data_IF_511901026085
#
_entry.id   IF_511901026085
#
_cell.length_a   1.000
_cell.length_b   1.000
_cell.length_c   1.000
_cell.angle_alpha   90.00
_cell.angle_beta   90.00
_cell.angle_gamma   90.00
#
_symmetry.space_group_name_H-M   'P 1'
#
loop_
_entity.id
_entity.type
_entity.pdbx_description
1 polymer ?
#
# COMPACT_ATOMS: atom_id res chain seq x y z
N UNK A 1 7.45 -5.33 -7.61
CA UNK A 1 6.90 -5.84 -6.88
C UNK A 1 7.74 -6.84 -6.20
N UNK A 2 6.99 -6.50 -4.45
CA UNK A 2 8.33 -7.76 -3.76
C UNK A 2 7.98 -8.97 -3.77
N UNK A 3 6.88 -9.66 -4.53
CA UNK A 3 6.97 -11.13 -5.21
C UNK A 3 7.52 -11.55 -6.20
N UNK A 4 8.21 -10.50 -7.27
CA UNK A 4 8.48 -10.94 -8.30
C UNK A 4 10.21 -11.36 -8.33
N UNK A 5 10.53 -11.72 -6.77
CA UNK A 5 11.57 -12.56 -6.72
C UNK A 5 11.81 -13.51 -5.51
N UNK A 6 10.81 -14.56 -5.43
CA UNK A 6 10.39 -15.39 -4.06
C UNK A 6 11.81 -16.13 -3.79
N UNK A 7 12.31 -16.01 -2.54
CA UNK A 7 13.44 -16.69 -2.17
C UNK A 7 12.74 -18.29 -2.07
N UNK A 8 13.83 -19.20 -2.76
CA UNK A 8 12.92 -20.49 -2.16
C UNK A 8 13.91 -21.51 -1.38
N UNK A 9 15.21 -20.83 -1.15
CA UNK A 9 16.14 -21.26 -0.30
C UNK A 9 16.69 -20.31 1.33
N UNK A 10 16.97 -20.31 2.04
CA UNK A 10 17.38 -19.85 3.36
C UNK A 10 18.73 -20.53 4.10
N UNK A 11 19.75 -20.26 4.29
CA UNK A 11 20.57 -20.80 4.93
C UNK A 11 19.90 -20.60 6.77
N UNK A 12 20.58 -22.03 7.62
CA UNK A 12 20.37 -22.29 8.56
C UNK A 12 21.87 -22.03 9.61
N UNK A 13 21.74 -21.17 10.75
CA UNK A 13 22.85 -20.82 11.46
C UNK A 13 23.11 -21.94 12.25
N UNK A 14 24.97 -22.36 12.24
CA UNK A 14 25.31 -22.70 12.89
C UNK A 14 26.04 -22.52 14.27
N UNK A 15 26.21 -23.43 14.95
CA UNK A 15 27.05 -22.58 16.58
C UNK A 15 28.31 -22.09 16.49
N UNK A 16 28.33 -20.62 16.70
CA UNK A 16 29.39 -20.04 16.83
C UNK A 16 29.62 -19.44 15.64
N UNK A 17 28.65 -19.41 14.47
CA UNK A 17 28.59 -18.43 13.62
C UNK A 17 28.53 -17.33 13.96
N UNK A 18 29.68 -16.20 12.76
CA UNK A 18 29.47 -15.16 12.69
C UNK A 18 27.95 -14.76 11.86
N UNK A 19 27.29 -13.99 11.95
CA UNK A 19 25.97 -13.78 11.15
C UNK A 19 26.30 -12.32 10.18
N UNK A 20 26.73 -12.46 9.04
CA UNK A 20 26.27 -11.04 8.48
C UNK A 20 25.31 -10.62 7.78
N UNK A 21 24.64 -9.27 7.59
CA UNK A 21 23.59 -8.90 7.32
C UNK A 21 22.71 -9.38 6.05
N UNK A 22 23.44 -9.55 5.19
CA UNK A 22 23.03 -10.18 3.92
C UNK A 22 22.64 -11.73 4.23
N UNK A 23 22.99 -12.35 4.81
CA UNK A 23 22.59 -13.76 5.64
C UNK A 23 21.48 -13.69 6.57
N UNK A 24 21.13 -12.68 7.22
CA UNK A 24 20.11 -12.29 8.35
C UNK A 24 18.73 -11.74 7.20
N UNK A 25 19.23 -10.78 6.57
CA UNK A 25 18.61 -10.06 5.37
C UNK A 25 17.99 -11.54 4.66
N UNK A 26 18.52 -11.81 4.00
CA UNK A 26 18.04 -13.52 3.35
C UNK A 26 17.18 -14.48 3.94
N UNK A 27 17.73 -14.39 5.45
CA UNK A 27 16.75 -15.04 6.51
C UNK A 27 15.15 -14.57 6.34
N UNK A 28 15.36 -13.58 6.87
CA UNK A 28 14.02 -12.52 6.93
C UNK A 28 13.49 -12.52 5.76
N UNK A 29 13.50 -12.25 4.39
CA UNK A 29 12.99 -11.85 3.20
C UNK A 29 12.40 -13.58 2.79
N UNK A 30 12.89 -14.68 2.70
CA UNK A 30 12.32 -16.10 2.91
C UNK A 30 11.63 -16.05 3.47
N UNK A 31 11.01 -15.54 4.95
CA UNK A 31 10.04 -16.39 5.93
C UNK A 31 9.27 -15.40 5.45
N UNK A 32 9.15 -13.53 5.27
CA UNK A 32 8.27 -12.68 4.61
C UNK A 32 7.68 -13.15 3.52
N UNK A 33 7.95 -13.53 1.94
CA UNK A 33 7.62 -14.46 1.11
C UNK A 33 6.89 -15.34 1.92
N UNK A 34 7.45 -16.25 2.43
CA UNK A 34 6.41 -18.02 3.08
C UNK A 34 5.73 -17.13 3.30
N UNK A 35 4.98 -16.02 4.27
CA UNK A 35 4.08 -15.59 5.13
C UNK A 35 2.90 -14.82 4.15
N UNK A 36 3.09 -13.96 2.96
CA UNK A 36 2.86 -13.39 2.19
C UNK A 36 2.56 -14.43 1.33
N UNK A 37 3.28 -15.58 0.31
CA UNK A 37 2.36 -16.33 -0.42
C UNK A 37 1.29 -17.63 0.01
N UNK A 38 1.62 -17.84 1.12
CA UNK A 38 0.44 -18.20 2.16
C UNK A 38 -0.41 -17.99 2.36
N UNK A 39 -0.77 -15.96 2.44
CA UNK A 39 -2.07 -15.32 2.46
C UNK A 39 -2.80 -15.46 0.92
N UNK A 40 -1.59 -15.16 0.25
CA UNK A 40 -2.68 -15.43 -1.19
C UNK A 40 -2.73 -16.45 -2.07
N UNK A 41 -1.99 -17.17 -1.99
CA UNK A 41 -2.39 -18.84 -2.52
C UNK A 41 -3.56 -19.40 -1.52
N UNK A 42 -3.49 -19.14 -0.76
CA UNK A 42 -4.71 -19.88 0.44
C UNK A 42 -6.13 -19.29 0.25
N UNK A 43 -6.05 -17.98 0.81
CA UNK A 43 -7.24 -17.07 0.99
C UNK A 43 -7.34 -15.73 -0.11
N UNK A 44 -6.08 -15.70 -1.13
CA UNK A 44 -6.66 -14.72 -2.32
C UNK A 44 -6.35 -13.23 -1.73
N UNK A 45 -6.33 -12.32 -2.82
CA UNK A 45 -5.91 -10.85 -2.92
C UNK A 45 -7.63 -10.42 -2.62
N UNK A 46 -7.47 -8.71 -1.81
CA UNK A 46 -8.67 -7.81 -1.57
C UNK A 46 -9.36 -7.76 -0.43
N UNK A 47 -10.15 -7.39 -0.90
CA UNK A 47 -11.08 -7.12 0.49
C UNK A 47 -11.53 -8.30 1.26
N UNK A 48 -11.22 -8.56 2.35
CA UNK A 48 -12.11 -9.91 3.02
C UNK A 48 -13.43 -9.36 3.96
N UNK A 49 -13.25 -7.96 4.63
CA UNK A 49 -14.65 -8.20 5.29
C UNK A 49 -14.75 -6.51 5.77
N UNK A 50 -15.25 -5.74 5.75
CA UNK A 50 -15.58 -4.63 6.04
C UNK A 50 -14.90 -3.70 5.03
N UNK A 51 -14.29 -2.33 5.39
CA UNK A 51 -13.62 -1.67 4.29
C UNK A 51 -14.80 -1.08 3.25
N UNK A 52 -16.03 -0.85 3.60
CA UNK A 52 -16.92 -0.43 2.49
C UNK A 52 -16.92 1.11 2.43
N UNK A 53 -17.08 1.63 1.75
CA UNK A 53 -16.70 3.59 1.63
C UNK A 53 -18.59 3.70 1.71
N UNK A 54 -18.75 4.72 2.53
CA UNK A 54 -19.61 5.18 2.00
C UNK A 54 -20.03 7.27 2.07
N UNK A 55 -20.32 8.06 0.64
CA UNK A 55 -20.58 9.09 0.96
C UNK A 55 -21.10 9.75 1.91
N UNK A 56 -20.79 10.64 2.74
CA UNK A 56 -21.73 11.18 3.71
C UNK A 56 -22.15 12.53 3.55
N UNK A 57 -23.50 12.85 2.92
CA UNK A 57 -23.95 14.45 2.75
C UNK A 57 -22.53 15.32 1.69
N UNK A 58 -22.20 14.62 0.61
CA UNK A 58 -21.79 14.39 -0.56
C UNK A 58 -20.11 15.36 0.13
N UNK A 59 -19.96 15.80 1.58
CA UNK A 59 -18.74 15.88 1.84
C UNK A 59 -17.64 15.24 2.49
N UNK A 60 -18.38 14.08 2.74
CA UNK A 60 -16.95 13.37 3.33
C UNK A 60 -17.18 11.14 2.67
N UNK A 61 -16.15 11.09 2.84
CA UNK A 61 -16.58 9.69 2.94
C UNK A 61 -15.85 8.80 4.46
N UNK A 62 -16.89 7.67 4.92
CA UNK A 62 -16.43 6.99 5.38
C UNK A 62 -16.26 5.57 5.08
N UNK A 63 -14.99 4.78 5.28
CA UNK A 63 -14.74 3.99 5.28
C UNK A 63 -15.00 2.88 6.56
N UNK A 64 -15.35 1.85 6.66
CA UNK A 64 -15.71 1.30 7.90
C UNK A 64 -14.52 0.43 8.06
N UNK A 65 -14.33 -0.12 9.27
CA UNK A 65 -13.20 -1.10 9.79
C UNK A 65 -13.46 -2.03 9.34
N UNK A 66 -12.29 -3.17 9.01
CA UNK A 66 -12.46 -4.05 8.22
C UNK A 66 -11.02 -4.42 8.20
N UNK A 67 -10.75 -5.56 7.15
CA UNK A 67 -9.55 -5.76 6.54
C UNK A 67 -9.30 -6.35 5.26
N UNK A 68 -8.46 -6.35 4.87
CA UNK A 68 -8.00 -7.08 3.02
C UNK A 68 -6.33 -7.43 2.99
N UNK A 69 -6.25 -8.38 2.37
CA UNK A 69 -4.90 -8.72 1.26
C UNK A 69 -4.34 -7.90 0.39
N UNK A 70 -3.26 -7.11 0.33
CA UNK A 70 -2.66 -6.56 -0.63
C UNK A 70 -2.42 -7.58 -2.29
N UNK A 71 -2.08 -7.24 -3.14
CA UNK A 71 -1.04 -7.86 -4.35
C UNK A 71 -0.33 -8.64 -3.84
N UNK A 72 0.61 -8.02 -3.11
CA UNK A 72 1.53 -7.96 -2.93
C UNK A 72 1.48 -9.10 -1.31
N UNK A 73 0.40 -9.44 -0.75
CA UNK A 73 0.27 -10.38 -0.10
C UNK A 73 0.11 -9.26 1.53
N UNK A 74 0.40 -8.16 1.59
CA UNK A 74 0.18 -7.78 2.66
C UNK A 74 -1.23 -7.80 3.30
N UNK A 75 -1.47 -7.87 4.84
CA UNK A 75 -3.01 -7.99 5.52
C UNK A 75 -2.94 -6.45 5.96
N UNK A 76 -3.99 -5.78 5.66
CA UNK A 76 -3.96 -4.30 5.76
C UNK A 76 -5.30 -4.79 7.01
N UNK A 77 -5.02 -3.61 7.63
CA UNK A 77 -6.25 -3.42 9.24
C UNK A 77 -6.48 -2.22 8.98
N UNK A 78 -7.93 -1.93 8.91
CA UNK A 78 -8.17 -0.56 9.42
C UNK A 78 -9.58 0.13 10.10
N UNK A 79 -9.23 0.79 10.96
CA UNK A 79 -10.71 1.28 11.58
C UNK A 79 -11.60 2.40 11.30
N UNK A 80 -12.72 2.54 11.58
CA UNK A 80 -14.00 3.06 10.82
C UNK A 80 -13.11 4.52 10.88
N UNK A 81 -12.97 4.99 9.69
CA UNK A 81 -12.25 6.56 9.79
C UNK A 81 -13.52 7.28 8.51
N UNK A 82 -13.72 8.29 9.07
CA UNK A 82 -13.94 9.60 8.18
C UNK A 82 -13.36 10.57 7.34
N UNK A 83 -13.15 10.56 6.14
CA UNK A 83 -12.13 11.63 5.81
C UNK A 83 -13.45 12.68 4.81
N UNK A 84 -12.62 14.07 5.32
CA UNK A 84 -13.55 15.03 4.88
C UNK A 84 -12.73 16.37 3.99
N UNK A 85 -10.83 15.80 3.47
CA UNK A 85 -10.32 16.16 3.01
C UNK A 85 -9.83 15.34 1.44
N UNK A 86 -8.92 15.53 0.96
CA UNK A 86 -8.33 14.88 -0.13
C UNK A 86 -6.93 16.45 -0.64
N UNK A 87 -6.32 15.57 -1.60
CA UNK A 87 -4.86 15.90 -1.90
C UNK A 87 -4.57 14.79 -3.55
N UNK A 88 -3.58 16.11 -4.20
CA UNK A 88 -3.68 15.41 -5.60
C UNK A 88 -2.43 13.99 -5.10
N UNK A 89 -2.51 12.76 -5.28
CA UNK A 89 -1.40 11.67 -4.66
C UNK A 89 -0.38 11.67 -5.96
N UNK A 90 1.25 11.93 -5.66
CA UNK A 90 2.22 11.39 -6.50
C UNK A 90 2.71 10.27 -5.71
N UNK A 91 3.14 9.33 -6.83
CA UNK A 91 3.34 7.55 -6.15
C UNK A 91 5.22 7.97 -6.51
N UNK A 92 5.92 9.58 -6.75
CA UNK A 92 6.96 9.75 -6.81
C UNK A 92 8.26 8.67 -6.04
N UNK A 93 7.54 8.08 -4.64
CA UNK A 93 7.91 7.67 -3.83
C UNK A 93 8.39 6.25 -3.96
N UNK A 94 7.76 5.72 -4.57
CA UNK A 94 7.10 4.18 -4.39
C UNK A 94 7.57 3.54 -5.53
N UNK A 95 6.73 4.29 -6.79
CA UNK A 95 6.86 4.36 -7.96
C UNK A 95 6.32 3.06 -8.37
N UNK A 96 5.53 2.59 -7.49
CA UNK A 96 4.57 1.38 -8.43
C UNK A 96 4.09 1.00 -9.41
N UNK A 97 4.54 0.46 -10.83
CA UNK A 97 4.16 0.22 -11.66
C UNK A 97 2.79 0.33 -12.31
N UNK A 98 2.33 0.00 -11.72
CA UNK A 98 0.49 -0.04 -12.17
C UNK A 98 0.08 1.53 -12.33
N UNK A 99 0.58 1.76 -11.74
CA UNK A 99 0.28 3.32 -11.57
C UNK A 99 0.20 4.31 -12.67
N UNK A 100 1.40 3.98 -13.43
CA UNK A 100 1.76 4.30 -14.81
C UNK A 100 1.34 3.83 -16.22
N UNK A 101 0.38 4.69 -16.47
CA UNK A 101 0.58 4.23 -18.20
C UNK A 101 1.71 3.97 -18.97
N UNK A 102 1.34 3.25 -20.54
CA UNK A 102 2.32 2.88 -21.29
C UNK A 102 3.16 3.95 -21.73
N UNK A 103 2.41 5.31 -21.50
CA UNK A 103 2.89 6.55 -22.04
C UNK A 103 4.01 7.09 -20.77
N UNK A 104 3.92 6.43 -19.62
CA UNK A 104 4.64 6.92 -18.73
C UNK A 104 4.41 7.80 -17.65
N UNK A 105 2.83 8.41 -18.33
CA UNK A 105 1.98 8.99 -17.02
C UNK A 105 1.30 8.26 -16.08
N UNK A 106 1.11 8.68 -14.74
CA UNK A 106 0.89 8.64 -14.06
C UNK A 106 -0.88 8.33 -14.17
N UNK A 107 -1.68 7.68 -13.64
CA UNK A 107 -3.42 7.29 -13.54
C UNK A 107 -3.70 8.98 -12.48
N UNK A 108 -4.74 9.44 -12.60
CA UNK A 108 -5.90 10.27 -11.96
C UNK A 108 -5.43 9.50 -10.17
N UNK A 109 -4.93 10.09 -9.54
CA UNK A 109 -5.04 9.45 -8.56
C UNK A 109 -5.36 10.53 -7.20
N UNK A 110 -6.38 10.56 -5.94
CA UNK A 110 -6.00 11.32 -4.98
C UNK A 110 -6.10 10.73 -3.92
N UNK A 111 -5.31 11.22 -2.81
CA UNK A 111 -5.08 10.75 -1.35
C UNK A 111 -6.50 11.13 -0.39
N UNK A 112 -7.44 10.70 0.04
CA UNK A 112 -8.21 10.97 0.88
C UNK A 112 -7.33 11.35 2.17
N UNK A 113 -7.86 12.30 3.15
CA UNK A 113 -7.18 12.43 4.66
C UNK A 113 -7.91 12.68 5.46
N UNK A 114 -8.12 12.17 6.78
CA UNK A 114 -8.89 11.96 7.90
C UNK A 114 -9.18 13.02 8.61
N UNK A 115 -9.73 13.52 8.95
CA UNK A 115 -10.18 14.82 9.80
C UNK A 115 -8.38 14.41 11.21
N UNK A 116 -8.41 13.31 11.69
CA UNK A 116 -7.48 13.25 12.93
C UNK A 116 -6.40 13.55 11.95
N UNK A 117 -6.12 13.65 10.92
CA UNK A 117 -4.83 13.96 10.37
C UNK A 117 -4.25 15.36 9.82
N UNK A 118 -5.40 16.21 9.79
CA UNK A 118 -5.27 17.76 9.95
C UNK A 118 -4.13 18.10 9.88
N UNK A 119 -3.29 18.42 8.86
CA UNK A 119 -2.42 19.00 9.40
C UNK A 119 -2.26 20.46 8.86
N UNK A 120 -2.92 21.64 9.75
CA UNK A 120 -3.46 22.48 9.10
C UNK A 120 -2.12 23.76 8.92
N UNK A 121 -0.73 23.19 8.12
CA UNK A 121 0.44 23.32 8.02
C UNK A 121 0.96 22.72 6.56
N UNK A 122 -0.10 22.18 6.08
CA UNK A 122 -0.15 21.39 4.95
C UNK A 122 -1.21 21.67 4.04
N UNK A 123 -0.64 22.73 3.18
CA UNK A 123 -1.55 23.64 2.23
C UNK A 123 -2.14 23.18 1.06
N UNK A 124 -1.28 21.89 1.10
CA UNK A 124 -2.22 20.98 -0.38
C UNK A 124 -3.38 20.12 0.14
N UNK A 125 -4.67 20.46 1.10
CA UNK A 125 -5.57 19.44 1.44
C UNK A 125 -6.55 20.45 1.26
N UNK A 126 -7.36 20.33 0.38
CA UNK A 126 -8.80 20.22 -0.18
C UNK A 126 -9.75 20.09 0.38
N UNK A 127 -10.93 20.76 1.02
CA UNK A 127 -12.17 20.12 1.31
C UNK A 127 -12.91 19.43 -0.03
N UNK A 128 -13.24 17.68 0.87
CA UNK A 128 -13.82 16.40 -0.36
C UNK A 128 -15.34 16.92 -1.10
N UNK A 129 -15.76 18.40 -0.30
CA UNK A 129 -16.87 18.62 -1.22
C UNK A 129 -16.31 19.41 -2.35
N UNK A 130 -15.09 19.67 -2.89
CA UNK A 130 -14.68 20.35 -4.26
C UNK A 130 -14.16 19.71 -5.21
N UNK A 131 -14.44 17.98 -4.45
CA UNK A 131 -14.04 17.34 -5.50
C UNK A 131 -14.81 16.82 -6.41
N UNK A 132 -14.95 17.31 -7.79
CA UNK A 132 -16.34 16.97 -8.40
C UNK A 132 -16.25 15.25 -8.57
N UNK A 133 -17.37 15.08 -9.07
CA UNK A 133 -18.02 13.64 -9.86
C UNK A 133 -17.55 12.04 -8.47
N UNK A 134 -17.84 12.75 -7.20
CA UNK A 134 -17.20 12.44 -6.02
C UNK A 134 -17.66 10.66 -5.76
N UNK A 135 -19.05 10.90 -6.33
CA UNK A 135 -19.93 9.46 -6.69
C UNK A 135 -19.69 8.69 -7.77
N UNK A 136 -18.54 8.88 -8.92
CA UNK A 136 -18.33 8.66 -9.74
C UNK A 136 -16.88 7.69 -9.43
N UNK A 137 -16.10 8.37 -8.23
CA UNK A 137 -14.79 7.70 -8.42
C UNK A 137 -14.97 6.33 -7.59
N UNK A 138 -14.21 5.86 -7.91
CA UNK A 138 -13.27 4.14 -7.05
C UNK A 138 -12.11 3.97 -6.13
N UNK A 139 -12.42 3.87 -4.78
CA UNK A 139 -11.94 3.65 -3.72
C UNK A 139 -10.40 2.61 -3.68
N UNK A 140 -9.39 3.00 -3.97
CA UNK A 140 -8.26 1.97 -3.76
C UNK A 140 -7.66 1.96 -2.48
N UNK A 141 -7.07 0.83 -1.57
CA UNK A 141 -6.59 0.52 -0.72
C UNK A 141 -5.43 0.51 -1.44
N UNK A 142 -4.18 1.35 -0.78
CA UNK A 142 -3.03 1.32 -1.30
C UNK A 142 -1.88 1.29 -0.39
N UNK A 143 -1.14 0.33 -0.05
CA UNK A 143 -0.12 -0.13 0.91
C UNK A 143 1.62 0.93 0.29
N UNK A 144 1.80 2.00 0.45
CA UNK A 144 2.71 2.70 -0.01
C UNK A 144 3.81 2.01 0.56
N UNK A 145 5.22 1.69 -0.19
CA UNK A 145 6.40 0.95 0.15
C UNK A 145 7.40 1.53 -0.61
N UNK A 146 8.44 1.85 0.63
CA UNK A 146 9.71 2.41 -0.27
C UNK A 146 10.37 2.52 0.57
N UNK A 147 12.07 2.51 -0.06
CA UNK A 147 13.74 2.72 0.92
C UNK A 147 13.36 3.94 0.99
N UNK A 148 13.64 4.52 2.32
CA UNK A 148 14.35 5.78 2.64
C UNK A 148 15.72 5.61 3.20
N UNK A 149 16.64 6.02 1.79
CA UNK A 149 18.04 6.16 2.18
C UNK A 149 18.75 7.23 3.88
N UNK A 150 18.96 6.44 4.24
CA UNK A 150 20.20 6.58 5.57
C UNK A 150 20.81 8.04 5.48
N UNK A 151 20.25 8.47 6.24
CA UNK A 151 20.98 10.70 6.29
C UNK A 151 22.07 10.47 5.67
N UNK A 152 22.50 10.62 4.63
CA UNK A 152 24.12 11.36 4.80
C UNK A 152 25.00 11.82 6.15
N UNK A 153 25.54 10.47 6.85
CA UNK A 153 26.06 10.90 7.82
C UNK A 153 27.10 12.26 8.16
N UNK A 154 26.79 13.02 9.05
CA UNK A 154 28.02 14.18 9.26
C UNK A 154 28.42 14.27 10.65
N UNK A 155 28.87 12.86 10.74
CA UNK A 155 29.25 12.40 12.39
C UNK A 155 30.73 11.45 12.47
N UNK A 156 31.61 11.22 13.19
CA UNK A 156 32.26 9.74 13.35
C UNK A 156 31.60 8.24 14.04
N UNK A 157 30.55 8.57 14.19
CA UNK A 157 29.74 7.47 14.81
C UNK A 157 28.52 7.12 13.95
N UNK A 158 29.10 6.58 12.78
CA UNK A 158 27.76 6.38 11.54
C UNK A 158 27.91 4.58 11.41
N UNK A 159 28.01 3.65 12.86
CA UNK A 159 27.83 2.62 12.36
C UNK A 159 26.68 1.78 12.56
N UNK A 160 25.15 2.00 12.76
CA UNK A 160 23.51 1.49 13.03
C UNK A 160 22.69 1.65 12.03
N UNK A 161 23.03 2.48 10.84
CA UNK A 161 21.35 2.89 9.88
C UNK A 161 21.27 1.82 9.11
N UNK A 162 20.83 0.94 9.38
CA UNK A 162 20.48 -0.15 8.19
C UNK A 162 19.12 0.69 6.97
N UNK A 163 19.01 0.89 6.08
CA UNK A 163 17.97 1.10 4.95
C UNK A 163 16.46 0.85 5.60
N UNK A 164 15.74 2.05 5.94
CA UNK A 164 14.52 2.71 5.91
C UNK A 164 13.20 1.68 5.53
N UNK A 165 12.65 1.09 5.51
CA UNK A 165 11.74 0.66 4.88
C UNK A 165 10.69 1.33 5.51
N UNK A 166 9.84 1.91 4.39
CA UNK A 166 8.95 2.81 4.87
C UNK A 166 7.59 2.44 4.38
N UNK A 167 6.14 1.98 5.31
CA UNK A 167 4.84 1.75 4.58
C UNK A 167 4.12 2.39 5.23
N UNK A 168 3.14 2.90 4.15
CA UNK A 168 1.78 3.41 4.37
C UNK A 168 0.60 2.93 3.82
N UNK A 169 -0.76 3.30 4.35
CA UNK A 169 -1.51 2.81 4.16
C UNK A 169 -2.41 4.13 3.48
N UNK A 170 -2.11 3.97 2.07
CA UNK A 170 -3.26 5.34 1.67
C UNK A 170 -4.54 4.97 1.24
N UNK A 171 -5.58 5.51 1.12
CA UNK A 171 -6.63 5.41 0.42
C UNK A 171 -6.98 6.60 -0.30
N UNK A 172 -7.19 5.81 -1.32
CA UNK A 172 -7.05 6.90 -2.71
C UNK A 172 -8.39 6.52 -3.49
N UNK A 173 -8.68 7.95 -4.14
CA UNK A 173 -9.66 7.77 -5.24
C UNK A 173 -9.55 7.57 -6.66
N UNK A 174 -9.75 7.24 -7.49
CA UNK A 174 -9.49 7.29 -8.97
C UNK A 174 -10.90 7.55 -10.03
N UNK A 175 -10.66 7.60 -11.14
CA UNK A 175 -11.69 7.88 -11.69
C UNK A 175 -12.07 6.57 -12.22
N UNK A 176 -13.02 6.26 -13.84
CA UNK A 176 -13.39 4.99 -14.41
C UNK A 176 -11.72 4.41 -15.20
N UNK A 177 -11.16 5.59 -15.59
CA UNK A 177 -10.06 4.56 -16.33
C UNK A 177 -9.36 4.48 -15.81
N UNK A 178 -8.84 5.37 -15.02
CA UNK A 178 -7.43 4.62 -13.63
C UNK A 178 -8.02 3.01 -13.27
N UNK A 179 -9.12 3.10 -12.91
CA UNK A 179 -10.21 1.69 -12.45
C UNK A 179 -9.63 1.02 -13.41
N UNK A 180 -9.81 0.59 -14.74
CA UNK A 180 -10.08 0.25 -16.21
C UNK A 180 -8.74 -0.29 -15.89
N UNK A 181 -7.47 0.40 -16.03
CA UNK A 181 -6.02 0.46 -16.66
C UNK A 181 -5.35 -0.33 -15.87
N UNK A 182 -5.72 -0.29 -13.94
CA UNK A 182 -5.69 -1.29 -12.94
C UNK A 182 -6.28 -2.83 -13.05
N UNK A 183 -6.90 -2.67 -13.35
CA UNK A 183 -7.61 -3.81 -13.74
C UNK A 183 -7.29 -4.41 -15.02
N UNK A 184 -6.99 -3.87 -15.66
CA UNK A 184 -5.93 -4.67 -16.82
C UNK A 184 -4.72 -5.05 -16.84
N UNK A 185 -3.86 -4.01 -15.97
CA UNK A 185 -2.18 -4.24 -15.68
C UNK A 185 -2.41 -5.54 -14.94
N UNK A 186 -3.07 -5.60 -13.92
CA UNK A 186 -2.90 -6.49 -12.68
C UNK A 186 -2.78 -7.79 -12.84
N UNK A 187 -2.06 -8.85 -12.83
CA UNK A 187 -1.76 -10.01 -13.31
C UNK A 187 -2.68 -11.16 -12.32
N UNK A 188 -2.96 -10.56 -10.86
CA UNK A 188 -3.21 -11.05 -9.39
C UNK A 188 -4.90 -11.02 -9.99
N UNK A 189 -5.12 -9.47 -9.51
CA UNK A 189 -6.29 -9.19 -9.79
C UNK A 189 -7.26 -9.83 -11.02
N UNK A 190 -6.57 -10.85 -12.18
CA UNK A 190 -7.42 -11.33 -13.37
C UNK A 190 -7.64 -12.40 -12.75
N UNK A 191 -6.52 -13.57 -11.87
CA UNK A 191 -6.46 -14.33 -11.76
C UNK A 191 -7.20 -14.99 -10.95
N UNK A 192 -7.72 -14.03 -9.52
CA UNK A 192 -8.09 -14.57 -8.28
C UNK A 192 -9.68 -14.48 -8.12
N UNK A 193 -10.63 -15.29 -7.37
CA UNK A 193 -11.95 -15.06 -7.30
C UNK A 193 -11.97 -14.10 -5.95
N UNK A 194 -13.10 -13.49 -5.65
CA UNK A 194 -13.47 -12.64 -4.78
C UNK A 194 -13.37 -13.93 -3.74
N UNK A 195 -12.81 -13.04 -2.43
CA UNK A 195 -12.49 -13.61 -1.26
C UNK A 195 -13.74 -13.47 -0.29
N UNK A 196 -14.24 -14.39 0.41
CA UNK A 196 -15.11 -14.60 1.14
C UNK A 196 -14.77 -15.35 2.51
N UNK A 197 -14.70 -14.17 3.91
CA UNK A 197 -14.18 -14.38 5.01
C UNK A 197 -14.40 -13.06 6.01
N UNK A 198 -15.43 -13.05 6.50
CA UNK A 198 -15.90 -12.70 8.01
C UNK A 198 -16.36 -13.55 8.79
N UNK A 199 -15.87 -14.47 10.09
CA UNK A 199 -16.67 -15.58 10.69
C UNK A 199 -17.82 -14.63 11.15
#
# INVERSE_FOLDING_TARGET
>A
MELEKISAQYRKFTKGQYVAYDQFNEFLDHFEDQDRLSRILLRGVGVTCGLKPVILNRNSVRLSSGSGITTDGDLLNLENTTYSFYREYDNFKAEYPPFYKDNGKQIELVELIPDTKRNSSISDEIALSRLPDLDKRYVILYLESYEEDARPCKGVDCDSHGIEKVTNIRVLLTNKEGIAHLASTDSMYQKETPMNVCL
#
